data_IF_616708923573
#
_entry.id   IF_616708923573
#
_cell.length_a   1.000
_cell.length_b   1.000
_cell.length_c   1.000
_cell.angle_alpha   90.00
_cell.angle_beta   90.00
_cell.angle_gamma   90.00
#
_symmetry.space_group_name_H-M   'P 1'
#
loop_
_entity.id
_entity.type
_entity.pdbx_description
1 polymer ?
#
# COMPACT_ATOMS: atom_id res chain seq x y z
N UNK A 1 31.29 -26.49 -5.30
CA UNK A 1 31.48 -25.19 -4.05
C UNK A 1 30.35 -25.40 -2.91
N UNK A 2 29.52 -26.16 -3.13
CA UNK A 2 28.28 -26.50 -2.23
C UNK A 2 28.77 -27.51 -0.81
N UNK A 3 29.92 -28.21 -1.07
CA UNK A 3 30.04 -29.20 -0.14
C UNK A 3 30.95 -28.54 1.22
N UNK A 4 31.81 -27.41 0.66
CA UNK A 4 32.66 -27.14 1.90
C UNK A 4 32.37 -26.95 2.98
N UNK A 5 30.81 -25.91 3.08
CA UNK A 5 29.98 -25.74 4.02
C UNK A 5 29.17 -26.65 5.01
N UNK A 6 29.05 -27.73 4.70
CA UNK A 6 28.06 -28.83 5.67
C UNK A 6 29.06 -29.19 6.98
N UNK A 7 30.10 -28.95 7.52
CA UNK A 7 31.02 -29.17 8.37
C UNK A 7 30.75 -28.47 9.88
N UNK A 8 30.29 -27.27 9.49
CA UNK A 8 29.91 -26.41 10.67
C UNK A 8 28.29 -26.16 11.50
N UNK A 9 28.19 -27.01 10.81
CA UNK A 9 25.65 -27.40 11.29
C UNK A 9 26.22 -28.29 12.48
N UNK A 10 26.62 -28.44 12.83
CA UNK A 10 26.62 -29.50 14.76
C UNK A 10 26.72 -28.86 15.85
N UNK A 11 25.53 -28.92 16.32
CA UNK A 11 25.71 -28.19 17.95
C UNK A 11 25.07 -27.71 18.00
N UNK A 12 23.63 -27.64 18.38
CA UNK A 12 22.31 -27.02 18.68
C UNK A 12 22.37 -27.63 20.42
N UNK A 13 22.92 -26.69 21.39
CA UNK A 13 22.88 -26.59 22.60
C UNK A 13 22.58 -24.99 23.27
N UNK A 14 21.76 -25.08 23.23
CA UNK A 14 21.13 -23.67 24.46
C UNK A 14 22.55 -24.06 25.48
N UNK A 15 23.36 -23.38 25.59
CA UNK A 15 24.22 -23.79 26.62
C UNK A 15 24.14 -22.39 27.42
N UNK A 16 23.66 -22.49 28.63
CA UNK A 16 23.48 -21.50 29.50
C UNK A 16 25.05 -20.45 29.72
N UNK A 17 24.55 -18.90 28.89
CA UNK A 17 25.92 -18.17 28.11
C UNK A 17 27.19 -18.33 29.97
N UNK A 18 27.86 -19.05 29.58
CA UNK A 18 29.23 -18.96 30.23
C UNK A 18 30.24 -17.46 29.73
N UNK A 19 30.04 -16.50 30.50
CA UNK A 19 30.44 -15.38 30.26
C UNK A 19 31.80 -15.63 29.42
N UNK A 20 32.60 -15.01 28.67
CA UNK A 20 33.64 -14.84 27.47
C UNK A 20 34.21 -16.14 26.56
N UNK A 21 32.36 -17.14 26.22
CA UNK A 21 32.15 -18.27 25.26
C UNK A 21 31.56 -17.47 24.24
N UNK A 22 31.72 -18.12 23.06
CA UNK A 22 31.12 -18.18 21.53
C UNK A 22 29.90 -18.39 21.50
N UNK A 23 28.80 -17.89 21.57
CA UNK A 23 27.48 -18.03 21.13
C UNK A 23 27.29 -19.45 19.67
N UNK A 24 28.00 -19.35 19.46
CA UNK A 24 28.00 -19.91 17.93
C UNK A 24 29.24 -21.62 17.93
N UNK A 25 30.30 -21.65 18.88
CA UNK A 25 31.10 -22.25 18.60
C UNK A 25 31.39 -23.29 19.97
N UNK A 26 31.06 -22.42 21.74
CA UNK A 26 31.60 -22.17 22.71
C UNK A 26 33.46 -22.09 22.97
N UNK A 27 33.86 -22.07 21.92
CA UNK A 27 35.39 -20.86 21.58
C UNK A 27 35.29 -20.23 22.98
N UNK A 28 36.78 -19.52 22.92
CA UNK A 28 36.64 -18.44 23.81
C UNK A 28 36.64 -17.06 23.03
N UNK A 29 35.57 -16.14 23.72
CA UNK A 29 35.03 -14.77 22.79
C UNK A 29 35.65 -13.92 23.72
N UNK A 30 36.21 -13.63 24.74
CA UNK A 30 36.83 -12.58 25.93
C UNK A 30 36.32 -11.45 25.83
N UNK A 31 34.71 -11.21 26.24
CA UNK A 31 33.49 -10.19 25.96
C UNK A 31 33.00 -10.54 24.45
N UNK A 32 33.27 -10.57 23.56
CA UNK A 32 32.55 -10.61 22.48
C UNK A 32 31.39 -11.57 22.31
N UNK A 33 30.13 -11.37 21.15
CA UNK A 33 28.95 -12.53 20.55
C UNK A 33 30.14 -13.54 20.51
N UNK A 34 30.81 -13.10 19.85
CA UNK A 34 31.13 -14.27 18.86
C UNK A 34 33.01 -14.53 18.87
N UNK A 35 33.68 -15.64 18.14
CA UNK A 35 34.51 -15.65 18.12
C UNK A 35 35.41 -14.93 17.00
N UNK A 36 36.56 -14.82 16.90
CA UNK A 36 37.33 -14.46 15.33
C UNK A 36 36.63 -14.95 14.24
N UNK A 37 36.84 -16.10 14.74
CA UNK A 37 36.36 -17.30 13.53
C UNK A 37 35.14 -17.45 12.99
N UNK A 38 34.49 -17.07 14.15
CA UNK A 38 32.92 -17.66 13.94
C UNK A 38 32.22 -15.80 13.45
N UNK A 39 32.87 -14.65 13.19
CA UNK A 39 32.36 -13.68 13.05
C UNK A 39 32.86 -13.36 11.81
N UNK A 40 33.86 -13.51 11.19
CA UNK A 40 34.43 -14.28 9.84
C UNK A 40 33.18 -14.94 8.93
N UNK A 41 33.04 -16.05 9.45
CA UNK A 41 32.03 -16.70 8.79
C UNK A 41 31.07 -15.80 8.75
N UNK A 42 30.28 -15.57 9.81
CA UNK A 42 28.97 -14.98 9.92
C UNK A 42 29.23 -13.57 8.49
N UNK A 43 29.95 -13.00 8.85
CA UNK A 43 29.69 -11.92 7.76
C UNK A 43 30.15 -13.06 6.43
N UNK A 44 30.61 -13.68 6.00
CA UNK A 44 30.49 -14.04 5.08
C UNK A 44 28.90 -14.65 4.57
N UNK A 45 28.54 -15.48 5.34
CA UNK A 45 27.32 -15.94 5.40
C UNK A 45 26.42 -14.83 4.92
N UNK A 46 26.18 -13.86 5.45
CA UNK A 46 25.55 -12.35 5.35
C UNK A 46 25.94 -11.83 3.69
N UNK A 47 27.00 -11.55 3.28
CA UNK A 47 27.38 -11.48 1.98
C UNK A 47 26.50 -12.15 1.07
N UNK A 48 26.69 -13.52 1.54
CA UNK A 48 25.89 -14.80 0.45
C UNK A 48 24.57 -14.52 0.70
N UNK A 49 23.71 -14.11 1.77
CA UNK A 49 22.36 -13.98 2.07
C UNK A 49 22.28 -12.60 1.02
N UNK A 50 22.58 -11.85 1.31
CA UNK A 50 22.15 -10.40 0.53
C UNK A 50 22.53 -10.12 -0.87
N UNK A 51 23.57 -11.28 -1.07
CA UNK A 51 23.33 -11.49 -2.75
C UNK A 51 22.41 -12.60 -3.40
N UNK A 52 22.21 -13.60 -2.28
CA UNK A 52 20.35 -14.34 -2.90
C UNK A 52 19.29 -13.44 -2.90
N UNK A 53 19.22 -12.85 -1.78
CA UNK A 53 17.98 -11.92 -1.89
C UNK A 53 17.95 -11.52 -3.12
N UNK A 54 19.37 -10.21 -3.11
CA UNK A 54 19.14 -9.25 -4.04
C UNK A 54 18.90 -10.32 -5.85
N UNK A 55 19.98 -11.10 -6.01
CA UNK A 55 19.25 -12.01 -6.87
C UNK A 55 17.91 -12.40 -7.00
N UNK A 56 17.00 -12.50 -6.42
CA UNK A 56 15.56 -13.45 -6.08
C UNK A 56 14.82 -11.90 -6.21
N UNK A 57 15.41 -11.17 -5.89
CA UNK A 57 13.91 -9.76 -5.73
C UNK A 57 14.43 -8.97 -6.90
N UNK A 58 15.74 -8.78 -7.91
CA UNK A 58 15.69 -8.51 -8.90
C UNK A 58 15.11 -8.51 -10.32
N UNK A 59 14.20 -10.03 -10.48
CA UNK A 59 13.08 -10.21 -10.98
C UNK A 59 12.11 -9.77 -11.18
N UNK A 60 11.81 -9.67 -12.45
CA UNK A 60 10.43 -8.75 -12.81
C UNK A 60 9.69 -9.57 -11.72
N UNK A 61 9.37 -10.97 -11.73
CA UNK A 61 7.90 -11.71 -10.95
C UNK A 61 8.56 -11.56 -8.92
N UNK A 62 9.69 -11.42 -8.99
CA UNK A 62 10.51 -11.53 -7.43
C UNK A 62 10.36 -12.94 -7.35
N UNK A 63 10.67 -13.26 -6.02
CA UNK A 63 10.82 -15.11 -5.93
C UNK A 63 9.51 -15.89 -5.77
N UNK A 64 9.25 -17.29 -6.38
CA UNK A 64 8.83 -17.96 -5.92
C UNK A 64 8.76 -18.02 -4.73
N UNK A 65 7.48 -18.89 -3.83
CA UNK A 65 7.18 -19.03 -2.50
C UNK A 65 7.88 -20.15 -2.66
N UNK A 66 8.28 -20.90 -2.49
CA UNK A 66 9.88 -21.95 -2.66
C UNK A 66 11.17 -21.71 -2.65
N UNK A 67 11.40 -20.66 -3.58
CA UNK A 67 12.58 -20.08 -3.23
C UNK A 67 12.76 -18.97 -2.24
N UNK A 68 11.90 -18.76 -1.80
CA UNK A 68 11.84 -18.06 -0.34
C UNK A 68 11.85 -18.84 0.57
N UNK A 69 10.96 -19.80 0.80
CA UNK A 69 11.07 -20.69 1.62
C UNK A 69 12.40 -21.53 1.66
N UNK A 70 13.00 -22.23 0.80
CA UNK A 70 14.40 -22.28 0.72
C UNK A 70 15.47 -21.22 1.52
N UNK A 71 15.63 -20.37 0.96
CA UNK A 71 16.31 -19.22 1.35
C UNK A 71 16.36 -19.06 2.74
N UNK A 72 15.18 -19.05 3.21
CA UNK A 72 14.79 -18.83 4.85
C UNK A 72 15.16 -19.90 5.57
N UNK A 73 14.73 -21.41 4.72
CA UNK A 73 15.61 -22.38 5.33
C UNK A 73 16.95 -22.56 5.50
N UNK A 74 17.49 -22.27 4.37
CA UNK A 74 19.24 -21.96 4.67
C UNK A 74 19.42 -21.11 5.29
N UNK A 75 18.79 -20.00 5.61
CA UNK A 75 19.05 -18.64 6.92
C UNK A 75 19.21 -19.44 8.11
N UNK A 76 18.06 -20.78 8.62
CA UNK A 76 17.94 -21.36 9.76
C UNK A 76 18.98 -22.23 9.83
N UNK A 77 19.14 -22.67 8.83
CA UNK A 77 20.36 -24.12 8.94
C UNK A 77 22.04 -22.95 9.17
N UNK A 78 22.03 -22.17 8.70
CA UNK A 78 23.14 -21.54 9.02
C UNK A 78 23.48 -20.58 10.50
N UNK A 79 22.55 -20.39 11.30
CA UNK A 79 22.00 -19.83 12.16
C UNK A 79 22.07 -18.14 12.30
N UNK A 80 21.61 -17.96 10.82
CA UNK A 80 21.64 -16.76 11.01
C UNK A 80 20.62 -15.32 11.00
N UNK A 81 21.23 -14.98 12.26
CA UNK A 81 19.72 -14.42 12.76
C UNK A 81 18.34 -13.66 12.70
N UNK A 82 17.28 -13.92 12.26
CA UNK A 82 16.30 -13.07 11.83
C UNK A 82 16.14 -11.57 11.59
N UNK A 83 16.54 -10.64 12.37
CA UNK A 83 16.94 -9.75 12.98
C UNK A 83 17.17 -9.15 12.36
N UNK A 84 19.11 -9.87 11.76
CA UNK A 84 19.30 -9.29 10.80
C UNK A 84 19.46 -9.31 9.61
N UNK A 85 18.88 -10.70 9.47
CA UNK A 85 18.11 -11.14 8.03
C UNK A 85 17.11 -10.11 7.10
N UNK A 86 16.40 -9.89 8.08
CA UNK A 86 15.36 -8.86 7.81
C UNK A 86 15.98 -7.34 7.60
N UNK A 87 17.16 -7.17 8.08
CA UNK A 87 17.52 -5.75 7.68
C UNK A 87 18.36 -5.76 6.52
N UNK A 88 19.04 -7.08 6.71
CA UNK A 88 19.50 -7.24 5.14
C UNK A 88 18.47 -7.13 3.60
N UNK A 89 17.24 -7.48 4.38
CA UNK A 89 16.14 -8.24 3.07
C UNK A 89 15.76 -6.64 2.38
N UNK A 90 15.29 -6.28 4.06
CA UNK A 90 14.38 -5.19 3.75
C UNK A 90 14.40 -3.79 2.66
N UNK A 91 15.86 -3.54 2.63
CA UNK A 91 15.76 -2.43 1.41
C UNK A 91 15.66 -3.40 0.00
N UNK A 92 15.82 -4.32 -0.54
CA UNK A 92 15.55 -5.24 -1.52
C UNK A 92 14.17 -5.66 -1.61
N UNK A 93 13.17 -6.00 -0.96
CA UNK A 93 12.00 -6.45 -0.96
C UNK A 93 11.11 -5.10 -1.06
N UNK A 94 11.90 -4.13 -0.27
CA UNK A 94 10.86 -2.79 -0.34
C UNK A 94 11.06 -2.36 -2.10
N UNK A 95 12.22 -2.19 -2.38
CA UNK A 95 12.59 -1.53 -3.80
C UNK A 95 12.19 -2.57 -4.89
N UNK A 96 11.85 -3.87 -4.91
CA UNK A 96 11.12 -4.65 -5.84
C UNK A 96 9.61 -4.59 -5.73
N UNK A 97 8.74 -4.53 -4.49
CA UNK A 97 7.14 -4.30 -4.39
C UNK A 97 6.88 -2.78 -4.61
N UNK A 98 7.85 -1.56 -4.52
CA UNK A 98 7.75 -0.54 -4.82
C UNK A 98 7.59 -0.71 -6.70
N UNK A 99 8.81 -1.25 -7.22
CA UNK A 99 8.54 -1.21 -8.74
C UNK A 99 7.46 -1.76 -9.39
N UNK A 100 7.44 -2.94 -8.49
CA UNK A 100 5.94 -4.00 -9.12
C UNK A 100 4.55 -2.99 -8.81
N UNK A 101 4.23 -2.17 -7.92
CA UNK A 101 3.29 -1.21 -7.57
C UNK A 101 3.24 -0.19 -9.31
N UNK A 102 4.90 0.47 -9.00
CA UNK A 102 4.89 1.59 -10.43
C UNK A 102 4.63 0.72 -11.93
N UNK A 103 4.76 -0.71 -11.69
CA UNK A 103 4.71 -0.99 -12.98
C UNK A 103 2.96 -1.15 -13.42
N UNK A 104 2.22 -1.45 -12.18
CA UNK A 104 1.18 -2.05 -12.07
C UNK A 104 -0.19 -1.04 -12.21
N UNK A 105 0.20 0.24 -12.30
CA UNK A 105 -0.38 1.39 -12.04
C UNK A 105 0.14 2.36 -13.27
N UNK A 106 1.03 1.44 -14.28
CA UNK A 106 1.05 2.41 -15.82
C UNK A 106 0.03 2.21 -16.99
N UNK A 107 -0.57 0.43 -16.46
CA UNK A 107 -1.45 0.04 -17.27
C UNK A 107 -2.67 -0.11 -15.97
N UNK A 108 -3.80 -1.12 -16.89
CA UNK A 108 -5.24 -0.77 -15.94
C UNK A 108 -4.82 -1.87 -15.13
N UNK A 109 -4.91 -1.75 -13.80
CA UNK A 109 -4.92 -2.49 -12.35
C UNK A 109 -6.12 -3.53 -11.94
N UNK A 110 -5.63 -4.68 -12.08
CA UNK A 110 -6.80 -5.66 -12.13
C UNK A 110 -6.64 -6.60 -10.71
N UNK A 111 -7.75 -7.45 -10.17
CA UNK A 111 -7.93 -7.77 -8.88
C UNK A 111 -6.53 -9.19 -8.73
N UNK A 112 -6.18 -9.57 -9.81
CA UNK A 112 -5.24 -10.44 -9.18
C UNK A 112 -3.60 -9.84 -9.28
N UNK A 113 -3.75 -8.42 -9.72
CA UNK A 113 -2.38 -7.59 -9.19
C UNK A 113 -2.49 -7.70 -7.55
N UNK A 114 -3.80 -6.87 -7.41
CA UNK A 114 -3.70 -6.24 -5.64
C UNK A 114 -3.50 -7.81 -4.80
N UNK A 115 -4.16 -8.73 -5.54
CA UNK A 115 -3.54 -10.34 -4.88
C UNK A 115 -2.64 -10.78 -4.66
N UNK A 116 -1.53 -10.73 -5.64
CA UNK A 116 -0.44 -10.81 -6.43
C UNK A 116 0.71 -10.18 -5.01
N UNK A 117 0.64 -8.93 -5.31
CA UNK A 117 1.05 -7.73 -3.90
C UNK A 117 1.20 -8.52 -2.74
N UNK A 118 -0.42 -8.50 -1.92
CA UNK A 118 -0.48 -8.97 -0.85
C UNK A 118 -0.24 -10.20 -0.32
N UNK A 119 0.01 -11.56 -1.18
CA UNK A 119 0.73 -12.51 -1.40
C UNK A 119 1.89 -12.35 -1.00
N UNK A 120 2.95 -11.15 -1.56
CA UNK A 120 4.22 -11.16 -1.98
C UNK A 120 4.49 -10.40 -0.55
N UNK A 121 3.59 -9.53 0.08
CA UNK A 121 3.76 -9.33 1.28
C UNK A 121 3.51 -10.15 2.57
N UNK A 122 2.58 -10.83 2.39
CA UNK A 122 2.76 -12.13 3.32
C UNK A 122 3.76 -12.86 3.77
N UNK A 123 4.36 -13.22 2.05
CA UNK A 123 5.58 -13.44 2.01
C UNK A 123 7.14 -13.68 2.43
N UNK A 124 7.33 -12.05 2.29
CA UNK A 124 8.50 -11.45 2.45
C UNK A 124 8.36 -10.93 3.58
N UNK A 125 7.16 -10.66 4.10
CA UNK A 125 7.14 -9.75 5.61
C UNK A 125 8.28 -8.17 5.65
N UNK A 126 7.56 -7.56 4.80
CA UNK A 126 8.48 -6.03 4.01
C UNK A 126 7.76 -5.07 5.59
N UNK A 127 8.52 -4.15 5.64
CA UNK A 127 8.54 -2.76 6.51
C UNK A 127 7.03 -2.81 6.46
N UNK A 128 6.05 -2.73 7.44
CA UNK A 128 4.39 -2.61 7.43
C UNK A 128 4.12 -1.11 7.29
N UNK A 129 4.49 -0.28 7.15
CA UNK A 129 4.59 1.39 6.96
C UNK A 129 4.67 1.25 5.26
N UNK A 130 5.66 0.69 4.94
CA UNK A 130 5.96 0.74 3.63
C UNK A 130 4.74 0.04 2.67
N UNK A 131 4.74 -1.87 3.15
CA UNK A 131 3.47 -2.34 2.83
C UNK A 131 2.00 -1.36 3.02
N UNK A 132 2.24 -0.71 3.81
CA UNK A 132 0.52 -0.16 3.99
C UNK A 132 0.67 1.10 2.67
N UNK A 133 1.24 1.93 2.86
CA UNK A 133 1.58 2.98 1.67
C UNK A 133 1.43 1.86 0.54
N UNK A 134 1.97 1.47 0.26
CA UNK A 134 2.09 0.67 -1.26
C UNK A 134 0.49 -0.11 -1.27
N UNK A 135 0.19 -0.86 -0.62
CA UNK A 135 -1.62 -0.78 -0.92
C UNK A 135 -2.24 -0.28 -0.74
N UNK A 136 -2.17 0.79 -0.34
CA UNK A 136 -3.36 1.79 -0.16
C UNK A 136 -3.46 2.48 -1.76
N UNK A 137 -1.37 2.78 -2.80
CA UNK A 137 -1.70 3.33 -3.60
C UNK A 137 -2.14 2.36 -4.35
N UNK A 138 -1.86 1.01 -4.44
CA UNK A 138 -2.02 0.50 -5.69
C UNK A 138 -3.75 -0.53 -5.85
N UNK A 139 -4.43 -0.69 -4.31
CA UNK A 139 -5.68 -0.53 -4.30
C UNK A 139 -6.63 0.89 -4.62
N UNK A 140 -6.11 1.86 -4.55
CA UNK A 140 -6.57 3.11 -5.20
C UNK A 140 -6.54 3.00 -6.91
N UNK A 141 -5.54 2.66 -7.17
CA UNK A 141 -5.19 2.64 -9.03
C UNK A 141 -6.71 1.21 -9.12
N UNK A 142 -6.56 0.35 -8.57
CA UNK A 142 -7.50 -0.13 -9.11
C UNK A 142 -9.22 0.15 -8.82
N UNK A 143 -9.23 0.91 -8.09
CA UNK A 143 -10.49 1.45 -7.83
C UNK A 143 -10.81 2.25 -9.09
N UNK A 144 -10.18 2.88 -8.85
CA UNK A 144 -10.04 4.18 -10.56
C UNK A 144 -10.78 3.69 -11.53
N UNK A 145 -10.01 2.19 -11.96
CA UNK A 145 -10.16 1.46 -12.83
C UNK A 145 -11.15 0.82 -12.98
N UNK A 146 -11.28 0.25 -11.93
CA UNK A 146 -12.90 -0.24 -12.10
C UNK A 146 -14.24 0.52 -11.96
N UNK A 147 -14.18 2.03 -12.18
CA UNK A 147 -14.87 2.97 -11.75
C UNK A 147 -14.92 3.58 -13.67
N UNK A 148 -13.52 3.54 -14.21
CA UNK A 148 -13.62 3.68 -15.45
C UNK A 148 -14.42 2.91 -16.37
N UNK A 149 -14.12 1.49 -15.69
CA UNK A 149 -14.88 0.18 -16.55
C UNK A 149 -16.92 0.37 -16.23
N UNK A 150 -16.92 0.97 -15.59
CA UNK A 150 -18.64 1.56 -15.46
C UNK A 150 -18.80 1.12 -14.18
N UNK A 151 -18.37 0.77 -13.22
CA UNK A 151 -18.07 -0.04 -11.90
C UNK A 151 -18.13 0.89 -10.68
N UNK A 152 -18.93 1.30 -10.23
CA UNK A 152 -19.16 2.24 -9.36
C UNK A 152 -19.73 1.85 -8.06
N UNK A 153 -19.03 2.35 -7.07
CA UNK A 153 -18.65 1.59 -5.83
C UNK A 153 -19.86 1.98 -4.85
N UNK A 154 -20.40 1.11 -4.31
CA UNK A 154 -21.74 1.57 -3.46
C UNK A 154 -21.23 2.30 -2.32
N UNK A 155 -21.55 3.57 -2.09
CA UNK A 155 -21.27 3.81 -0.53
C UNK A 155 -21.96 3.81 0.30
N UNK A 156 -21.85 4.09 1.63
CA UNK A 156 -22.55 3.85 3.53
C UNK A 156 -23.65 4.90 3.01
N UNK A 157 -24.84 4.67 2.92
CA UNK A 157 -26.24 5.62 3.27
C UNK A 157 -26.88 5.96 4.40
N UNK A 158 -25.85 5.01 5.81
CA UNK A 158 -25.90 5.60 7.03
C UNK A 158 -26.35 7.28 7.33
N UNK A 159 -27.26 7.34 7.69
CA UNK A 159 -27.79 8.84 7.75
C UNK A 159 -28.69 9.84 6.60
N UNK A 160 -28.68 9.02 5.23
CA UNK A 160 -29.49 9.47 3.96
C UNK A 160 -30.50 8.38 3.66
N UNK A 161 -31.46 9.18 3.74
CA UNK A 161 -33.19 8.61 3.32
C UNK A 161 -32.90 8.66 2.05
N UNK A 162 -33.09 7.35 1.29
CA UNK A 162 -32.85 7.18 -0.19
C UNK A 162 -34.36 6.71 -0.45
N UNK A 163 -34.66 7.23 -2.06
CA UNK A 163 -36.03 6.25 -2.18
C UNK A 163 -35.13 4.45 -2.81
N UNK A 164 -36.42 3.57 -2.81
CA UNK A 164 -35.65 2.35 -2.63
C UNK A 164 -35.15 1.87 -4.12
N UNK A 165 -35.28 2.90 -5.02
CA UNK A 165 -34.06 2.61 -6.56
C UNK A 165 -33.07 3.23 -6.32
N UNK A 166 -32.57 3.90 -5.18
CA UNK A 166 -31.80 5.68 -5.54
C UNK A 166 -30.29 4.79 -4.77
N UNK A 167 -28.98 4.57 -5.59
CA UNK A 167 -28.06 4.21 -5.24
C UNK A 167 -26.99 5.30 -4.68
N UNK A 168 -26.47 4.91 -3.82
CA UNK A 168 -25.37 5.95 -2.94
C UNK A 168 -24.43 5.30 -3.62
N UNK A 169 -23.50 6.47 -4.52
CA UNK A 169 -21.94 5.97 -5.19
C UNK A 169 -20.95 6.94 -3.84
N UNK A 170 -21.17 8.23 -3.62
CA UNK A 170 -20.45 8.78 -2.65
C UNK A 170 -21.20 9.46 -1.97
N UNK A 171 -20.47 9.43 -0.68
CA UNK A 171 -20.61 10.17 0.55
C UNK A 171 -20.20 10.51 1.50
N UNK A 172 -19.38 11.88 1.11
CA UNK A 172 -18.23 12.68 1.93
C UNK A 172 -18.41 14.08 2.52
N UNK A 173 -17.67 14.38 3.59
CA UNK A 173 -17.79 15.81 3.68
C UNK A 173 -16.96 16.75 2.92
N UNK A 174 -17.45 17.26 3.02
CA UNK A 174 -17.31 18.14 1.12
C UNK A 174 -17.21 20.03 2.09
N UNK A 175 -16.60 20.77 1.60
CA UNK A 175 -16.61 22.39 1.65
C UNK A 175 -16.94 22.98 0.83
N UNK A 176 -17.77 23.53 0.50
CA UNK A 176 -18.54 23.81 -0.60
C UNK A 176 -17.59 25.53 -0.66
N UNK A 177 -17.22 26.13 -1.65
CA UNK A 177 -16.75 27.46 -1.76
C UNK A 177 -17.16 28.12 -3.08
N UNK A 178 -18.29 29.42 -2.37
CA UNK A 178 -18.28 30.61 -3.64
C UNK A 178 -17.41 31.82 -3.51
N UNK A 179 -17.25 32.09 -4.47
CA UNK A 179 -16.53 33.34 -4.74
C UNK A 179 -17.60 34.88 -4.74
N UNK A 180 -17.89 35.50 -3.70
CA UNK A 180 -18.63 36.76 -4.26
C UNK A 180 -18.03 37.74 -4.13
N UNK A 181 -18.50 38.84 -4.32
CA UNK A 181 -17.88 40.11 -4.80
C UNK A 181 -17.46 40.61 -3.33
N UNK A 182 -17.58 40.45 -2.39
CA UNK A 182 -17.24 40.70 -0.94
C UNK A 182 -16.27 39.83 -0.26
N UNK A 183 -15.86 38.66 -1.52
CA UNK A 183 -14.81 37.42 -1.32
C UNK A 183 -15.50 36.06 -1.03
N UNK A 184 -14.97 35.07 -0.95
CA UNK A 184 -14.63 34.07 -0.33
C UNK A 184 -15.39 33.31 0.12
N UNK A 185 -16.66 32.68 0.24
CA UNK A 185 -17.28 32.09 1.51
C UNK A 185 -16.92 30.75 1.09
N UNK A 186 -16.98 29.58 2.48
CA UNK A 186 -17.33 28.47 2.47
C UNK A 186 -18.31 28.20 3.22
N UNK A 187 -18.94 27.05 2.98
CA UNK A 187 -19.77 26.61 3.45
C UNK A 187 -19.23 25.00 3.83
N UNK A 188 -19.97 24.41 4.83
CA UNK A 188 -19.24 23.09 5.03
C UNK A 188 -20.61 22.01 5.19
N UNK A 189 -20.49 20.86 4.48
CA UNK A 189 -21.63 20.29 4.50
C UNK A 189 -21.21 18.42 3.68
N UNK A 190 -21.65 17.88 2.86
CA UNK A 190 -21.77 16.13 3.04
C UNK A 190 -21.90 16.70 1.11
N UNK A 191 -21.48 16.15 0.35
CA UNK A 191 -21.60 15.63 -0.72
C UNK A 191 -21.80 14.52 -1.28
N UNK A 192 -23.33 14.32 -1.56
CA UNK A 192 -23.44 12.58 -1.92
C UNK A 192 -24.17 12.57 -3.66
N UNK A 193 -23.44 11.69 -4.27
CA UNK A 193 -23.63 10.83 -5.42
C UNK A 193 -24.70 10.19 -5.73
N UNK A 194 -25.36 9.77 -6.41
CA UNK A 194 -26.04 8.91 -6.31
C UNK A 194 -26.38 8.47 -8.20
N UNK A 195 -27.16 7.45 -8.68
CA UNK A 195 -27.24 6.96 -9.78
C UNK A 195 -28.26 7.71 -10.38
N UNK A 196 -28.94 9.32 -9.37
CA UNK A 196 -30.09 10.02 -10.04
C UNK A 196 -29.64 11.26 -10.09
N UNK A 197 -29.05 11.76 -8.88
CA UNK A 197 -28.41 13.26 -9.06
C UNK A 197 -27.36 13.33 -7.72
N UNK A 198 -26.98 14.72 -7.83
CA UNK A 198 -25.71 15.23 -6.89
C UNK A 198 -26.31 16.46 -5.84
N UNK A 199 -26.23 15.78 -4.56
CA UNK A 199 -27.04 16.75 -3.92
C UNK A 199 -25.52 16.96 -2.57
N UNK A 200 -25.71 18.83 -2.65
CA UNK A 200 -24.88 18.58 -1.23
C UNK A 200 -25.64 19.52 -0.04
N UNK A 201 -25.59 18.70 0.84
CA UNK A 201 -26.00 19.05 2.20
C UNK A 201 -25.45 19.93 3.77
N UNK A 202 -25.63 21.35 3.71
CA UNK A 202 -25.31 21.46 4.97
C UNK A 202 -26.41 22.56 5.73
N UNK A 203 -26.19 22.31 6.47
CA UNK A 203 -27.11 23.51 7.67
C UNK A 203 -27.67 25.30 6.81
N UNK A 204 -26.70 25.67 6.35
CA UNK A 204 -26.88 27.15 5.96
C UNK A 204 -27.61 26.92 4.80
N UNK A 205 -27.22 26.45 3.63
CA UNK A 205 -27.42 26.27 2.25
C UNK A 205 -27.22 25.24 1.62
N UNK A 206 -28.11 23.77 1.56
CA UNK A 206 -27.45 22.98 0.37
C UNK A 206 -28.72 23.19 -0.77
N UNK A 207 -28.39 21.85 -1.91
CA UNK A 207 -29.46 21.78 -2.98
C UNK A 207 -28.86 20.53 -3.87
N UNK A 208 -29.73 20.26 -4.34
CA UNK A 208 -29.98 18.82 -5.39
C UNK A 208 -30.19 18.99 -6.75
N UNK A 209 -29.36 18.56 -7.48
CA UNK A 209 -29.31 18.50 -9.59
C UNK A 209 -29.57 17.42 -9.38
N UNK A 210 -30.38 16.63 -10.41
CA UNK A 210 -30.29 15.73 -11.27
C UNK A 210 -28.66 15.92 -12.13
N UNK A 211 -28.50 14.09 -12.55
CA UNK A 211 -27.12 14.20 -13.02
C UNK A 211 -26.83 14.91 -14.40
N UNK A 212 -28.15 14.94 -15.29
CA UNK A 212 -28.31 15.57 -16.67
C UNK A 212 -28.16 17.00 -16.62
N UNK A 213 -28.09 17.42 -15.60
CA UNK A 213 -27.72 18.74 -15.31
C UNK A 213 -26.17 19.63 -14.63
N UNK A 214 -25.27 18.23 -15.12
CA UNK A 214 -24.01 18.03 -14.48
C UNK A 214 -23.21 18.57 -16.31
N UNK A 215 -22.31 19.76 -16.17
CA UNK A 215 -21.64 19.70 -17.33
C UNK A 215 -20.63 19.41 -17.32
N UNK A 216 -19.63 19.30 -16.07
CA UNK A 216 -18.33 19.18 -16.21
C UNK A 216 -18.11 18.72 -14.46
N UNK A 217 -17.09 18.05 -14.34
CA UNK A 217 -16.73 17.42 -12.70
C UNK A 217 -15.01 17.12 -13.21
N UNK A 218 -14.58 18.78 -12.46
CA UNK A 218 -13.58 18.55 -12.77
C UNK A 218 -12.32 18.20 -11.83
N UNK A 219 -11.08 17.71 -11.37
CA UNK A 219 -10.24 17.86 -10.20
C UNK A 219 -9.37 18.82 -10.59
N UNK A 220 -9.38 19.84 -9.70
CA UNK A 220 -8.25 21.25 -9.87
C UNK A 220 -6.57 20.63 -9.11
N UNK A 221 -7.02 19.71 -8.12
CA UNK A 221 -5.80 19.18 -6.99
C UNK A 221 -6.63 17.90 -5.77
N UNK A 222 -5.69 17.26 -5.50
CA UNK A 222 -6.36 16.00 -4.70
C UNK A 222 -7.42 16.77 -3.46
N UNK A 223 -7.46 17.47 -3.51
CA UNK A 223 -8.78 18.21 -2.84
C UNK A 223 -10.13 18.72 -3.04
N UNK A 224 -9.65 19.22 -4.49
CA UNK A 224 -10.34 20.15 -4.75
C UNK A 224 -11.45 19.47 -5.95
N UNK A 225 -12.27 19.63 -6.24
CA UNK A 225 -13.63 19.06 -6.96
C UNK A 225 -14.22 20.49 -7.56
N UNK A 226 -14.22 20.57 -8.77
CA UNK A 226 -15.08 21.80 -9.38
C UNK A 226 -15.82 20.70 -10.19
N UNK A 227 -17.15 21.76 -9.76
CA UNK A 227 -18.61 21.29 -10.44
C UNK A 227 -18.90 22.26 -11.52
N UNK A 228 -19.48 22.24 -12.46
CA UNK A 228 -20.02 22.92 -13.27
C UNK A 228 -21.33 22.24 -13.92
N UNK A 229 -22.27 23.21 -13.58
CA UNK A 229 -23.67 22.83 -13.95
C UNK A 229 -24.76 23.70 -14.89
N UNK A 230 -25.88 23.36 -15.25
CA UNK A 230 -26.51 24.13 -16.10
C UNK A 230 -27.14 25.69 -15.52
N UNK A 231 -27.25 25.39 -13.93
CA UNK A 231 -27.93 26.52 -12.85
C UNK A 231 -26.73 26.78 -11.64
N UNK A 232 -26.35 27.43 -11.33
CA UNK A 232 -25.38 28.76 -10.67
C UNK A 232 -25.37 27.48 -9.10
N UNK A 233 -26.93 26.56 -8.84
CA UNK A 233 -27.62 26.33 -7.58
C UNK A 233 -26.34 25.68 -7.08
N UNK A 234 -25.44 24.78 -7.61
CA UNK A 234 -24.77 23.66 -7.36
C UNK A 234 -23.02 23.61 -8.03
N UNK A 235 -23.00 24.91 -8.58
CA UNK A 235 -21.79 25.37 -9.35
C UNK A 235 -21.06 25.64 -8.10
N UNK A 236 -19.38 25.14 -8.47
CA UNK A 236 -18.29 26.15 -7.66
C UNK A 236 -16.96 24.58 -7.36
N UNK A 237 -16.46 24.82 -6.59
CA UNK A 237 -15.77 24.34 -5.64
C UNK A 237 -16.04 23.71 -5.00
N UNK A 238 -15.44 22.48 -4.58
CA UNK A 238 -15.62 21.34 -3.59
C UNK A 238 -14.35 21.31 -2.84
N UNK A 239 -14.20 21.94 -1.95
CA UNK A 239 -12.92 20.75 -0.82
C UNK A 239 -13.43 19.68 -0.57
N UNK A 240 -13.06 18.31 -0.87
CA UNK A 240 -13.34 16.96 -0.48
C UNK A 240 -12.06 16.28 -0.20
N UNK A 241 -12.19 15.21 0.63
CA UNK A 241 -11.54 14.33 1.44
C UNK A 241 -10.32 13.64 0.07
N UNK A 242 -10.84 13.68 -1.04
CA UNK A 242 -10.49 12.87 -2.61
C UNK A 242 -11.25 13.19 -3.73
N UNK A 243 -10.68 13.97 -4.74
CA UNK A 243 -11.04 15.06 -5.49
C UNK A 243 -11.29 13.75 -6.82
N UNK A 244 -10.24 12.60 -6.99
CA UNK A 244 -10.08 12.22 -7.99
C UNK A 244 -11.56 10.97 -8.01
N UNK A 245 -12.24 10.38 -7.16
CA UNK A 245 -13.80 10.27 -7.22
C UNK A 245 -15.06 10.76 -7.85
N UNK A 246 -14.15 12.06 -8.24
CA UNK A 246 -15.30 12.92 -8.88
C UNK A 246 -15.21 12.94 -10.58
N UNK A 247 -14.83 12.54 -11.25
CA UNK A 247 -14.23 12.14 -12.34
C UNK A 247 -14.59 10.73 -12.97
N UNK A 248 -16.26 10.18 -12.87
CA UNK A 248 -16.64 9.45 -13.63
C UNK A 248 -17.80 9.97 -14.45
N UNK A 249 -17.06 10.13 -16.05
CA UNK A 249 -17.83 10.38 -17.05
C UNK A 249 -18.47 8.36 -17.73
N UNK A 250 -19.67 8.33 -17.18
CA UNK A 250 -20.77 7.55 -18.09
C UNK A 250 -20.70 6.13 -18.86
N UNK A 251 -21.16 5.09 -18.04
CA UNK A 251 -21.97 4.42 -18.29
C UNK A 251 -21.60 3.24 -19.22
#
# INVERSE_FOLDING_TARGET
MLEANRALAAGQHTIARVAGTCERCGGKARLRRYCAKCAAALADLRDQYEAAVGGLTARAKGPSPREWSDLERWRMEVSLDESEARKIAGPYIGSMLSRYVDEAIQGVVRNNEVETFRRACQLLKPDTSLAHALDVKLYRAFRLDRVREGEMPRASSVGLHLPTDEICYLNVPAMRWRYLQAGARSTSGQLVVTNRKVRFSSYERGGELPLGKIMSALDLNPNILTLETTSSSLSGDYTVGDAEWGQVQGG
#
